data_IF_189945987829
#
_entry.id   IF_189945987829
#
_cell.length_a   1.000
_cell.length_b   1.000
_cell.length_c   1.000
_cell.angle_alpha   90.00
_cell.angle_beta   90.00
_cell.angle_gamma   90.00
#
_symmetry.space_group_name_H-M   'P 1'
#
loop_
_entity.id
_entity.type
_entity.pdbx_description
1 polymer ?
#
# COMPACT_ATOMS: atom_id res chain seq x y z
N UNK A 1 12.72 -1.72 -14.21
CA UNK A 1 11.89 -2.05 -12.53
C UNK A 1 13.24 -1.21 -12.15
N UNK A 2 12.57 -0.72 -10.66
CA UNK A 2 12.64 0.56 -9.27
C UNK A 2 12.76 -0.16 -8.36
N UNK A 3 13.95 0.26 -7.29
CA UNK A 3 13.59 -0.56 -5.97
C UNK A 3 13.78 0.41 -5.00
N UNK A 4 12.87 -0.09 -3.82
CA UNK A 4 12.95 1.04 -2.63
C UNK A 4 13.56 0.50 -1.49
N UNK A 5 13.73 1.01 -0.13
CA UNK A 5 14.48 -0.23 0.71
C UNK A 5 13.19 0.42 1.71
N UNK A 6 12.47 -0.52 2.39
CA UNK A 6 11.75 0.18 3.59
C UNK A 6 12.25 -1.17 5.02
N UNK A 7 12.32 -0.62 5.66
CA UNK A 7 12.81 -1.25 7.56
C UNK A 7 11.87 -1.80 8.17
N UNK A 8 10.69 -2.64 7.72
CA UNK A 8 9.46 -3.02 8.72
C UNK A 8 9.94 -3.35 9.60
N UNK A 9 8.76 -2.99 10.55
CA UNK A 9 8.93 -3.22 11.99
C UNK A 9 7.68 -3.99 12.36
N UNK A 10 7.75 -4.66 13.45
CA UNK A 10 6.84 -5.54 14.03
C UNK A 10 6.07 -5.33 14.16
N UNK A 11 5.50 -4.10 13.99
CA UNK A 11 3.87 -3.06 14.05
C UNK A 11 3.30 -3.24 13.21
N UNK A 12 3.87 -4.07 11.75
CA UNK A 12 3.50 -3.64 10.75
C UNK A 12 2.29 -4.82 11.06
N UNK A 13 2.37 -6.24 11.53
CA UNK A 13 1.39 -6.99 11.35
C UNK A 13 1.13 -7.60 12.79
N UNK A 14 1.09 -6.32 13.51
CA UNK A 14 0.06 -6.38 14.72
C UNK A 14 -1.42 -5.97 14.49
N UNK A 15 -2.23 -6.90 14.55
CA UNK A 15 -3.33 -6.78 13.87
C UNK A 15 -4.28 -5.37 15.14
N UNK A 16 -5.39 -4.68 14.20
CA UNK A 16 -5.67 -3.54 14.52
C UNK A 16 -6.85 -4.04 15.69
N UNK A 17 -6.52 -3.27 17.20
CA UNK A 17 -7.08 -4.08 18.40
C UNK A 17 -8.07 -2.23 19.35
N UNK A 18 -8.12 -1.47 18.16
CA UNK A 18 -8.50 -0.40 18.86
C UNK A 18 -10.21 -0.40 18.29
N UNK A 19 -10.95 0.17 18.61
CA UNK A 19 -12.54 0.10 18.32
C UNK A 19 -12.82 0.61 17.33
N UNK A 20 -12.68 1.87 16.94
CA UNK A 20 -12.48 2.41 15.92
C UNK A 20 -10.73 1.89 14.71
N UNK A 21 -11.13 1.63 13.53
CA UNK A 21 -9.88 1.34 13.05
C UNK A 21 -9.40 3.00 12.51
N UNK A 22 -10.13 3.95 12.45
CA UNK A 22 -9.09 5.32 12.33
C UNK A 22 -8.21 5.70 13.43
N UNK A 23 -8.43 4.90 15.07
CA UNK A 23 -7.63 5.37 15.36
C UNK A 23 -6.23 4.61 16.13
N UNK A 24 -5.92 3.59 15.12
CA UNK A 24 -5.04 2.87 15.17
C UNK A 24 -3.48 3.11 15.28
N UNK A 25 -2.65 3.27 16.05
CA UNK A 25 -1.42 4.07 15.73
C UNK A 25 -0.44 3.43 14.85
N UNK A 26 -0.39 3.89 13.63
CA UNK A 26 0.63 3.42 12.87
C UNK A 26 1.86 3.44 13.22
N UNK A 27 2.74 2.78 13.43
CA UNK A 27 4.24 2.79 13.39
C UNK A 27 5.00 3.52 12.13
N UNK A 28 6.00 4.06 12.61
CA UNK A 28 6.99 4.95 11.87
C UNK A 28 7.79 3.59 11.28
N UNK A 29 8.30 3.69 10.41
CA UNK A 29 9.05 2.70 9.60
C UNK A 29 9.86 3.62 8.65
N UNK A 30 11.39 3.57 8.50
CA UNK A 30 12.29 3.74 7.98
C UNK A 30 12.45 3.39 6.49
N UNK A 31 12.27 4.51 5.28
CA UNK A 31 12.20 4.00 3.85
C UNK A 31 13.71 5.09 3.10
N UNK A 32 14.74 4.35 2.24
CA UNK A 32 15.27 4.71 1.83
C UNK A 32 15.04 4.58 -0.20
N UNK A 33 14.79 5.85 -0.46
CA UNK A 33 15.18 6.11 -2.57
C UNK A 33 16.26 6.62 -2.92
N UNK A 34 16.40 5.97 -3.91
CA UNK A 34 17.88 6.67 -4.26
C UNK A 34 17.02 7.82 -5.75
N UNK A 35 18.17 8.50 -5.87
CA UNK A 35 17.38 10.01 -7.26
C UNK A 35 16.83 9.23 -8.05
N UNK A 36 17.29 8.16 -8.39
CA UNK A 36 17.22 7.50 -9.82
C UNK A 36 15.37 7.07 -10.16
N UNK A 37 14.53 6.15 -8.84
CA UNK A 37 13.61 5.77 -7.69
C UNK A 37 13.25 7.38 -7.91
N UNK A 38 13.34 8.14 -7.28
CA UNK A 38 12.57 8.98 -7.21
C UNK A 38 12.26 10.06 -8.29
N UNK A 39 13.12 10.25 -8.80
CA UNK A 39 12.66 10.67 -11.12
C UNK A 39 11.44 9.98 -11.35
N UNK A 40 12.02 8.82 -10.98
CA UNK A 40 10.39 7.86 -12.23
C UNK A 40 8.88 8.22 -10.78
N UNK A 41 9.69 8.11 -9.60
CA UNK A 41 8.32 8.53 -8.78
C UNK A 41 7.44 9.95 -8.97
N UNK A 42 8.17 10.90 -9.81
CA UNK A 42 7.78 12.21 -9.64
C UNK A 42 7.50 12.43 -11.23
N UNK A 43 7.62 11.77 -12.49
CA UNK A 43 7.45 11.28 -13.79
C UNK A 43 5.69 11.25 -13.29
N UNK A 44 4.75 12.47 -13.82
CA UNK A 44 3.26 11.97 -13.72
C UNK A 44 3.14 10.99 -15.20
N UNK A 45 3.74 11.08 -16.01
CA UNK A 45 3.86 10.03 -17.29
C UNK A 45 3.80 8.46 -17.02
N UNK A 46 4.31 7.84 -16.22
CA UNK A 46 4.74 6.73 -15.46
C UNK A 46 3.35 6.25 -14.95
N UNK A 47 3.12 4.96 -15.70
CA UNK A 47 2.04 4.10 -14.69
C UNK A 47 2.95 3.05 -13.51
N UNK A 48 2.43 3.20 -13.06
CA UNK A 48 3.19 2.25 -12.01
C UNK A 48 2.50 1.25 -11.40
N UNK A 49 3.14 -0.11 -11.15
CA UNK A 49 3.03 -1.08 -10.22
C UNK A 49 3.73 -1.38 -9.55
N UNK A 50 2.84 -1.23 -8.13
CA UNK A 50 3.70 -1.53 -7.20
C UNK A 50 3.34 -3.10 -6.49
N UNK A 51 5.09 -3.63 -5.94
CA UNK A 51 5.06 -4.76 -5.37
C UNK A 51 5.20 -5.13 -3.96
N UNK A 52 3.80 -5.22 -3.41
CA UNK A 52 3.94 -5.31 -2.26
C UNK A 52 3.34 -4.23 -1.29
N UNK A 53 2.59 -3.96 -0.15
CA UNK A 53 1.95 -2.67 0.27
C UNK A 53 3.37 -2.23 1.06
N UNK A 54 4.99 -2.53 1.39
CA UNK A 54 5.40 -1.92 1.85
C UNK A 54 5.69 -0.81 0.68
N UNK A 55 5.86 -1.43 -0.80
CA UNK A 55 6.28 -0.48 -1.80
C UNK A 55 5.21 0.55 -1.72
N UNK A 56 3.67 0.19 -1.67
CA UNK A 56 2.54 1.55 -2.11
C UNK A 56 2.74 2.25 -0.66
N UNK A 57 2.89 1.98 0.54
CA UNK A 57 2.94 2.99 1.54
C UNK A 57 4.28 3.95 1.42
N UNK A 58 4.84 3.28 0.98
CA UNK A 58 6.70 4.22 0.92
C UNK A 58 6.56 5.32 -0.28
N UNK A 59 5.64 5.07 -1.33
CA UNK A 59 5.51 5.56 -2.65
C UNK A 59 4.85 6.79 -1.79
N UNK A 60 3.38 6.73 -1.55
CA UNK A 60 2.26 7.36 -1.41
C UNK A 60 2.60 8.12 -0.39
N UNK A 61 3.88 7.98 0.53
CA UNK A 61 4.21 8.48 1.35
C UNK A 61 4.70 9.98 0.87
N UNK A 62 5.98 8.92 0.38
CA UNK A 62 6.68 10.33 -0.44
C UNK A 62 6.24 11.21 -1.17
N UNK A 63 5.41 10.92 -1.83
CA UNK A 63 4.47 11.84 -2.59
C UNK A 63 3.98 12.79 -2.12
N UNK A 64 3.51 12.44 -1.32
CA UNK A 64 2.40 13.25 -0.52
C UNK A 64 3.60 14.23 0.81
N UNK A 65 4.93 14.17 0.35
CA UNK A 65 5.80 15.04 1.00
C UNK A 65 6.51 16.21 -0.12
N UNK A 66 6.55 17.33 0.57
CA UNK A 66 7.68 18.21 -0.07
C UNK A 66 8.96 18.26 -0.96
N UNK A 67 9.49 16.55 -0.72
CA UNK A 67 10.59 16.80 -1.01
C UNK A 67 11.29 16.93 -2.64
N UNK A 68 11.67 17.96 -3.04
CA UNK A 68 11.83 18.63 -4.78
C UNK A 68 13.53 18.66 -4.72
N UNK A 69 13.73 17.84 -3.89
CA UNK A 69 15.71 17.70 -4.27
C UNK A 69 15.36 16.16 -4.74
N UNK A 70 14.98 15.86 -6.17
CA UNK A 70 15.33 14.51 -7.01
C UNK A 70 16.76 14.30 -7.18
N UNK A 71 17.73 15.43 -6.92
CA UNK A 71 19.12 14.37 -7.26
C UNK A 71 20.17 13.66 -5.93
N UNK A 72 19.14 14.40 -4.92
CA UNK A 72 19.94 14.13 -3.05
C UNK A 72 18.90 12.62 -2.93
N UNK A 73 19.60 11.52 -2.42
CA UNK A 73 18.56 9.88 -1.94
C UNK A 73 18.03 10.50 -0.70
N UNK A 74 16.89 10.01 -0.56
CA UNK A 74 15.98 10.21 0.89
C UNK A 74 15.93 9.38 1.73
N UNK A 75 16.12 9.55 3.17
CA UNK A 75 15.95 8.82 3.59
C UNK A 75 15.15 9.34 4.51
N UNK A 76 13.42 8.86 4.80
CA UNK A 76 12.73 9.05 6.13
C UNK A 76 11.75 8.45 6.31
N UNK A 77 10.92 8.45 7.62
CA UNK A 77 9.97 7.61 7.90
C UNK A 77 8.62 7.77 7.49
N UNK A 78 7.92 6.84 6.65
CA UNK A 78 6.54 6.63 6.59
C UNK A 78 5.76 5.90 7.74
N UNK A 79 4.74 7.03 8.24
CA UNK A 79 3.80 6.56 9.81
C UNK A 79 2.38 6.55 8.64
N UNK A 80 2.28 6.65 7.65
CA UNK A 80 0.96 6.61 6.89
C UNK A 80 0.28 5.48 7.29
N UNK A 81 -1.07 5.91 7.47
CA UNK A 81 -2.03 5.19 7.66
C UNK A 81 -3.52 5.12 6.17
N UNK A 82 -2.78 3.66 5.38
CA UNK A 82 -3.86 3.72 4.44
C UNK A 82 -5.10 2.86 4.63
N UNK A 83 -6.02 3.57 4.26
CA UNK A 83 -7.58 3.33 5.01
C UNK A 83 -8.81 4.25 3.98
N UNK A 84 -9.83 3.08 3.72
CA UNK A 84 -10.80 3.73 2.97
C UNK A 84 -11.56 5.22 3.93
N UNK A 85 -11.81 6.31 3.37
CA UNK A 85 -11.64 6.52 1.79
C UNK A 85 -10.13 6.93 2.00
N UNK A 86 -9.15 6.90 0.46
CA UNK A 86 -8.01 7.02 0.59
C UNK A 86 -7.78 7.64 -0.94
N UNK A 87 -7.04 8.23 -1.16
CA UNK A 87 -6.72 9.05 -2.54
C UNK A 87 -5.18 8.63 -2.93
N UNK A 88 -5.07 7.30 -3.51
CA UNK A 88 -3.54 7.59 -4.74
C UNK A 88 -2.98 8.58 -5.23
N UNK A 89 -1.89 8.89 -5.40
CA UNK A 89 -0.68 10.22 -5.59
C UNK A 89 -0.19 9.37 -6.93
N UNK A 90 0.15 8.19 -6.24
CA UNK A 90 1.37 7.43 -7.48
C UNK A 90 1.37 6.06 -7.58
N UNK A 91 0.78 5.31 -6.97
CA UNK A 91 0.38 3.98 -7.44
C UNK A 91 -1.09 3.68 -8.21
N UNK A 92 -0.84 3.55 -9.50
CA UNK A 92 -1.75 2.61 -10.33
C UNK A 92 -2.12 1.32 -10.36
N UNK A 93 -0.91 0.81 -9.95
CA UNK A 93 -1.25 -0.99 -9.56
C UNK A 93 -0.91 -1.38 -8.47
N UNK A 94 -1.24 -2.76 -7.98
CA UNK A 94 -0.23 -2.89 -7.47
C UNK A 94 -0.21 -4.73 -7.04
N UNK A 95 0.44 -5.19 -7.02
CA UNK A 95 0.70 -6.79 -6.62
C UNK A 95 0.86 -7.24 -4.97
N UNK A 96 -0.06 -7.76 -4.78
CA UNK A 96 -0.16 -8.13 -3.45
C UNK A 96 -0.30 -9.35 -2.60
N UNK A 97 -0.41 -10.07 -1.42
CA UNK A 97 -0.96 -11.40 -1.23
C UNK A 97 -1.64 -11.35 -0.64
N UNK A 98 -2.26 -12.01 -0.23
CA UNK A 98 -3.92 -12.04 0.57
C UNK A 98 -3.72 -11.94 1.76
N UNK A 99 -4.37 -10.79 2.34
CA UNK A 99 -4.10 -10.86 3.59
C UNK A 99 -5.21 -10.92 4.76
N UNK A 100 -4.60 -11.22 6.42
CA UNK A 100 -5.54 -11.17 7.08
C UNK A 100 -6.63 -10.21 7.67
N UNK A 101 -8.07 -10.52 8.47
CA UNK A 101 -8.74 -9.78 8.20
C UNK A 101 -8.43 -9.16 9.90
N UNK A 102 -8.65 -8.16 9.89
CA UNK A 102 -7.98 -6.88 11.18
C UNK A 102 -6.74 -5.77 11.05
N UNK A 103 -6.34 -6.66 9.62
CA UNK A 103 -5.24 -6.24 9.61
C UNK A 103 -5.27 -4.83 8.67
N UNK A 104 -4.23 -3.91 9.14
CA UNK A 104 -3.90 -2.93 8.26
C UNK A 104 -3.69 -2.93 6.92
N UNK A 105 -2.92 -3.50 6.68
CA UNK A 105 -2.99 -4.58 5.12
C UNK A 105 -4.00 -4.59 4.65
N UNK A 106 -4.74 -5.27 4.95
CA UNK A 106 -6.59 -5.35 4.72
C UNK A 106 -6.83 -4.27 4.55
N UNK A 107 -7.01 -2.92 5.50
CA UNK A 107 -7.63 -1.65 4.95
C UNK A 107 -6.43 -0.76 4.05
N UNK A 108 -5.62 -1.49 3.50
CA UNK A 108 -5.12 -0.55 2.46
C UNK A 108 -5.30 -1.22 1.04
N UNK A 109 -5.75 -2.44 1.15
CA UNK A 109 -6.00 -3.29 0.33
C UNK A 109 -7.57 -3.07 -0.54
N UNK A 110 -8.66 -2.55 0.59
CA UNK A 110 -10.01 -2.23 0.61
C UNK A 110 -9.64 -0.23 0.08
N UNK A 111 -8.71 0.12 0.73
CA UNK A 111 -9.06 1.33 -0.06
C UNK A 111 -8.67 1.53 -1.43
N UNK A 112 -7.34 0.13 -1.80
CA UNK A 112 -7.57 0.64 -3.34
C UNK A 112 -8.15 -0.20 -4.40
N UNK A 113 -9.09 -0.66 -3.49
CA UNK A 113 -10.34 -1.43 -4.52
C UNK A 113 -11.50 -0.43 -4.45
N UNK A 114 -11.60 0.91 -4.16
CA UNK A 114 -12.04 2.13 -4.11
C UNK A 114 -11.42 3.51 -3.87
N UNK A 115 -10.71 3.74 -4.92
CA UNK A 115 -9.80 5.30 -4.09
C UNK A 115 -10.65 6.32 -4.24
N UNK A 116 -10.28 6.75 -2.51
CA UNK A 116 -11.31 8.09 -2.70
C UNK A 116 -12.81 7.75 -2.35
N UNK A 117 -12.86 6.66 -2.01
CA UNK A 117 -14.84 6.25 -1.68
C UNK A 117 -14.77 4.93 -0.22
N UNK A 118 -15.93 5.28 0.39
CA UNK A 118 -15.51 4.14 1.96
C UNK A 118 -16.04 2.77 1.12
N UNK A 119 -16.14 2.59 0.04
CA UNK A 119 -17.16 0.85 -0.02
C UNK A 119 -16.50 -0.07 -0.65
N UNK A 120 -14.87 -0.16 -0.41
CA UNK A 120 -13.69 -0.93 -1.01
C UNK A 120 -13.70 -2.14 -0.02
N UNK A 121 -14.49 -1.82 1.56
CA UNK A 121 -14.36 -3.56 1.82
C UNK A 121 -15.88 -4.46 1.58
N UNK A 122 -16.79 -4.17 1.33
CA UNK A 122 -17.77 -4.95 0.48
C UNK A 122 -17.41 -5.68 -0.68
N UNK A 123 -16.26 -5.03 -1.63
CA UNK A 123 -15.77 -5.39 -2.93
C UNK A 123 -14.50 -6.63 -2.35
N UNK A 124 -13.86 -5.97 -1.39
CA UNK A 124 -13.15 -7.10 -1.10
C UNK A 124 -13.23 -7.79 -0.33
N UNK A 125 -14.25 -8.54 0.65
CA UNK A 125 -14.86 -9.33 0.86
C UNK A 125 -15.46 -9.79 0.31
N UNK A 126 -16.09 -9.64 -1.18
CA UNK A 126 -16.39 -10.43 -2.29
C UNK A 126 -15.32 -11.33 -3.08
N UNK A 127 -14.09 -10.66 -3.00
CA UNK A 127 -13.13 -11.05 -3.60
C UNK A 127 -12.48 -12.46 -3.08
N UNK A 128 -12.15 -11.70 -1.76
CA UNK A 128 -11.74 -13.58 -1.08
C UNK A 128 -12.63 -14.14 -0.60
N UNK A 129 -13.94 -14.03 -0.75
CA UNK A 129 -14.97 -15.26 -0.33
C UNK A 129 -14.93 -16.00 -1.65
N UNK A 130 -14.26 -15.31 -2.88
CA UNK A 130 -14.38 -16.68 -3.82
C UNK A 130 -13.05 -17.01 -3.90
N UNK A 131 -11.63 -15.86 -3.53
CA UNK A 131 -10.42 -16.74 -3.53
C UNK A 131 -10.51 -17.84 -2.75
N UNK A 132 -11.30 -17.97 -1.10
CA UNK A 132 -11.35 -18.61 -0.18
C UNK A 132 -11.69 -20.21 -0.97
N UNK A 133 -12.75 -20.19 -2.10
CA UNK A 133 -13.72 -20.96 -2.50
C UNK A 133 -12.85 -21.43 -3.77
N UNK A 134 -11.97 -21.12 -4.40
CA UNK A 134 -11.11 -21.22 -5.37
C UNK A 134 -9.85 -21.95 -4.69
N UNK A 135 -9.66 -22.04 -2.88
CA UNK A 135 -8.25 -22.78 -2.23
C UNK A 135 -7.00 -21.81 -2.70
N UNK A 136 -7.19 -20.72 -2.84
CA UNK A 136 -6.22 -19.55 -2.86
C UNK A 136 -5.36 -19.69 -1.58
N UNK A 137 -4.24 -19.42 -1.63
CA UNK A 137 -3.48 -19.39 -0.32
C UNK A 137 -3.24 -17.96 0.29
N UNK A 138 -3.00 -17.59 1.51
CA UNK A 138 -3.41 -16.33 1.94
C UNK A 138 -1.70 -16.13 3.05
N UNK A 139 -1.35 -15.16 3.14
CA UNK A 139 -0.28 -14.78 3.45
C UNK A 139 0.96 -15.02 2.83
N UNK A 140 2.34 -15.60 3.06
CA UNK A 140 3.14 -15.68 2.25
C UNK A 140 3.08 -16.96 1.39
N UNK A 141 1.97 -17.82 1.47
CA UNK A 141 2.26 -19.26 0.59
C UNK A 141 2.27 -18.84 -0.93
N UNK A 142 2.76 -18.20 -1.39
CA UNK A 142 2.90 -18.10 -3.07
C UNK A 142 1.62 -17.66 -3.58
N UNK A 143 0.18 -17.05 -3.17
CA UNK A 143 -0.82 -16.88 -3.98
C UNK A 143 -0.70 -15.25 -3.79
N UNK A 144 -0.84 -14.42 -4.89
CA UNK A 144 -1.19 -12.69 -4.83
C UNK A 144 -2.12 -12.45 -5.76
N UNK A 145 -2.67 -11.04 -5.49
CA UNK A 145 -3.48 -10.40 -6.20
C UNK A 145 -3.45 -9.60 -6.98
N UNK A 146 -3.36 -9.17 -8.29
CA UNK A 146 -3.22 -8.32 -9.45
C UNK A 146 -4.39 -7.23 -8.97
N UNK A 147 -4.10 -6.36 -8.42
CA UNK A 147 -5.02 -4.89 -8.42
C UNK A 147 -5.01 -3.93 -9.41
N UNK A 148 -5.69 -3.97 -10.31
CA UNK A 148 -5.63 -2.78 -11.46
C UNK A 148 -6.60 -1.59 -10.73
N UNK A 149 -6.20 -0.09 -10.41
CA UNK A 149 -6.82 1.15 -10.53
C UNK A 149 -7.17 0.88 -12.22
N UNK A 150 -8.73 1.46 -12.54
CA UNK A 150 -9.48 1.31 -13.87
C UNK A 150 -9.71 2.98 -13.95
N UNK A 151 -8.57 4.04 -14.34
CA UNK A 151 -8.61 5.09 -14.55
C UNK A 151 -10.54 5.44 -15.18
N UNK A 152 -11.14 5.96 -14.88
CA UNK A 152 -12.23 6.23 -15.54
C UNK A 152 -12.05 7.53 -16.21
#
# INVERSE_FOLDING_TARGET
IHDLTLSVGLGTFRPIKTEKVKDHPMHAEEYFLDPTTKSVLRDPSRNRLAIGTTCVRTIEHYLATDDSDIKSPTRAEAQLFIRPPFSFLGVDHSLTNFHLPGSTLLCLVAAFLSPGKPNGLPMLKKIYTEAIAKDYRFFSYGDACLLRYAHN
#
